data_IF_317856763375
#
_entry.id   IF_317856763375
#
_cell.length_a   1.000
_cell.length_b   1.000
_cell.length_c   1.000
_cell.angle_alpha   90.00
_cell.angle_beta   90.00
_cell.angle_gamma   90.00
#
_symmetry.space_group_name_H-M   'P 1'
#
loop_
_entity.id
_entity.type
_entity.pdbx_description
1 polymer ?
#
# COMPACT_ATOMS: atom_id res chain seq x y z
N UNK A 1 13.38 -3.60 -0.80
CA UNK A 1 14.91 -4.06 -1.40
C UNK A 1 14.69 -3.41 -2.77
N UNK A 2 16.16 -2.62 -3.09
CA UNK A 2 15.94 -1.77 -4.17
C UNK A 2 16.71 -2.95 -5.24
N UNK A 3 16.01 -3.00 -6.66
CA UNK A 3 16.39 -4.30 -7.53
C UNK A 3 17.69 -3.73 -8.39
N UNK A 4 18.18 -4.79 -8.52
CA UNK A 4 19.72 -4.34 -8.88
C UNK A 4 20.19 -3.83 -9.72
N UNK A 5 19.50 -2.86 -10.26
CA UNK A 5 19.74 -2.57 -11.63
C UNK A 5 19.70 -0.98 -11.38
N UNK A 6 19.38 -0.73 -9.84
CA UNK A 6 19.39 0.39 -9.65
C UNK A 6 20.37 0.74 -8.65
N UNK A 7 21.12 2.05 -9.13
CA UNK A 7 21.91 2.39 -8.12
C UNK A 7 21.55 3.20 -6.96
N UNK A 8 22.04 2.84 -5.85
CA UNK A 8 21.77 3.62 -4.13
C UNK A 8 23.16 4.20 -3.65
N UNK A 9 22.52 5.48 -3.49
CA UNK A 9 23.42 6.44 -3.11
C UNK A 9 23.16 7.05 -1.55
N UNK A 10 23.85 6.95 -1.03
CA UNK A 10 23.52 7.68 0.72
C UNK A 10 24.23 8.56 0.71
N UNK A 11 23.04 9.67 1.28
CA UNK A 11 23.66 11.07 1.82
C UNK A 11 24.06 10.72 3.45
N UNK A 12 25.30 11.59 3.10
CA UNK A 12 25.98 11.60 4.86
C UNK A 12 24.87 11.81 5.64
N UNK A 13 24.71 11.79 7.14
CA UNK A 13 24.11 12.29 8.38
C UNK A 13 24.53 13.44 8.20
N UNK A 14 25.35 14.21 8.17
CA UNK A 14 26.09 15.66 8.43
C UNK A 14 25.47 16.39 7.13
N UNK A 15 24.58 16.34 6.10
CA UNK A 15 23.78 16.74 5.23
C UNK A 15 22.42 16.94 6.23
N UNK A 16 22.18 17.68 6.63
CA UNK A 16 20.26 17.96 7.00
C UNK A 16 19.61 18.18 5.56
N UNK A 17 18.20 17.99 5.94
CA UNK A 17 17.37 18.20 5.17
C UNK A 17 16.90 19.43 4.47
N UNK A 18 17.48 20.56 5.17
CA UNK A 18 17.60 21.82 4.70
C UNK A 18 18.71 22.11 4.08
N UNK A 19 19.94 21.52 3.93
CA UNK A 19 21.19 21.55 3.23
C UNK A 19 20.98 20.07 1.51
N UNK A 20 20.11 19.56 1.46
CA UNK A 20 19.87 18.36 1.20
C UNK A 20 19.50 19.15 -0.48
N UNK A 21 18.87 19.92 -0.84
CA UNK A 21 18.59 20.63 -2.23
C UNK A 21 20.07 21.22 -2.70
N UNK A 22 20.95 21.61 -1.46
CA UNK A 22 22.03 22.21 -2.24
C UNK A 22 22.92 21.15 -2.96
N UNK A 23 23.22 19.87 -2.02
CA UNK A 23 24.33 18.64 -2.08
C UNK A 23 23.00 18.31 -3.35
N UNK A 24 22.51 17.81 -3.81
CA UNK A 24 21.90 17.27 -5.12
C UNK A 24 21.42 18.36 -6.12
N UNK A 25 21.64 19.45 -5.74
CA UNK A 25 22.06 20.41 -7.04
C UNK A 25 23.61 19.98 -7.59
N UNK A 26 24.42 19.94 -6.17
CA UNK A 26 26.20 19.77 -6.81
C UNK A 26 26.27 18.45 -7.54
N UNK A 27 25.35 17.07 -7.30
CA UNK A 27 25.76 16.22 -7.85
C UNK A 27 24.62 15.61 -9.27
N UNK A 28 23.34 16.36 -9.54
CA UNK A 28 22.80 16.02 -10.42
C UNK A 28 22.50 17.10 -11.52
N UNK A 29 22.88 16.63 -12.46
CA UNK A 29 22.69 18.04 -13.78
C UNK A 29 20.73 18.20 -13.67
N UNK A 30 20.43 19.23 -13.89
CA UNK A 30 18.44 19.71 -13.44
C UNK A 30 18.19 19.32 -15.16
N UNK A 31 18.96 19.20 -16.05
CA UNK A 31 18.53 18.79 -17.09
C UNK A 31 18.39 17.25 -17.66
N UNK A 32 19.51 16.28 -16.93
CA UNK A 32 19.57 14.48 -17.47
C UNK A 32 18.63 14.61 -15.91
N UNK A 33 18.27 14.97 -14.81
CA UNK A 33 17.78 14.35 -13.77
C UNK A 33 16.35 15.29 -13.55
N UNK A 34 15.44 13.73 -13.15
CA UNK A 34 14.04 14.23 -12.37
C UNK A 34 13.95 13.81 -11.71
N UNK A 35 13.32 14.43 -10.14
CA UNK A 35 13.67 13.85 -8.63
C UNK A 35 12.01 13.90 -8.42
N UNK A 36 12.16 12.26 -8.18
CA UNK A 36 10.83 12.21 -7.09
C UNK A 36 11.08 11.71 -5.47
N UNK A 37 10.25 12.40 -4.95
CA UNK A 37 9.94 12.30 -3.59
C UNK A 37 9.26 11.94 -2.95
N UNK A 38 9.50 10.81 -1.76
CA UNK A 38 8.85 10.11 -1.53
C UNK A 38 8.68 10.16 0.34
N UNK A 39 8.02 10.80 1.11
CA UNK A 39 7.97 10.84 2.44
C UNK A 39 7.91 12.13 3.10
N UNK A 40 7.19 12.27 4.63
CA UNK A 40 6.73 13.39 5.06
C UNK A 40 7.74 14.56 4.87
N UNK A 41 9.30 14.12 5.34
CA UNK A 41 10.42 15.55 5.29
C UNK A 41 10.64 16.36 4.49
N UNK A 42 9.21 15.58 3.81
CA UNK A 42 9.87 16.47 2.22
C UNK A 42 8.59 17.26 2.01
N UNK A 43 8.49 18.57 2.91
CA UNK A 43 7.64 19.56 3.13
C UNK A 43 7.61 20.39 2.35
N UNK A 44 6.81 21.51 2.10
CA UNK A 44 6.68 22.65 1.12
C UNK A 44 8.00 23.47 0.82
N UNK A 45 8.28 23.66 2.25
CA UNK A 45 9.81 24.45 1.89
C UNK A 45 10.90 23.47 1.51
N UNK A 46 10.79 22.08 1.21
CA UNK A 46 11.68 21.63 0.86
C UNK A 46 11.53 21.43 -0.96
N UNK A 47 10.30 21.34 -1.47
CA UNK A 47 9.70 21.59 -2.41
C UNK A 47 10.32 22.63 -3.23
N UNK A 48 9.78 23.74 -2.24
CA UNK A 48 10.20 25.22 -2.89
C UNK A 48 11.83 25.42 -3.08
N UNK A 49 12.51 24.83 -2.15
CA UNK A 49 14.21 25.02 -2.75
C UNK A 49 14.55 24.04 -3.71
N UNK A 50 13.82 22.82 -3.86
CA UNK A 50 14.10 22.22 -4.87
C UNK A 50 13.96 22.58 -6.94
N UNK A 51 12.72 23.31 -6.38
CA UNK A 51 11.95 23.70 -7.74
C UNK A 51 12.64 25.40 -7.82
N UNK A 52 13.99 26.35 -7.03
CA UNK A 52 14.31 26.61 -6.79
C UNK A 52 15.60 27.01 -7.78
N UNK A 53 16.18 25.26 -7.36
CA UNK A 53 17.21 25.08 -8.27
C UNK A 53 17.14 24.77 -10.15
N UNK A 54 15.70 24.30 -10.49
CA UNK A 54 15.44 24.44 -11.44
C UNK A 54 14.72 22.48 -11.73
N UNK A 55 15.40 21.68 -10.70
CA UNK A 55 14.94 20.63 -11.32
C UNK A 55 13.37 20.34 -11.31
N UNK A 56 13.44 19.39 -12.27
CA UNK A 56 11.66 19.05 -12.24
C UNK A 56 11.51 17.97 -11.31
N UNK A 57 10.21 18.35 -10.30
CA UNK A 57 10.06 17.73 -9.18
C UNK A 57 8.42 16.80 -9.17
N UNK A 58 8.66 15.35 -9.12
CA UNK A 58 7.50 14.60 -8.44
C UNK A 58 7.21 14.15 -7.21
N UNK A 59 5.79 14.64 -6.47
CA UNK A 59 6.24 14.52 -5.12
C UNK A 59 4.72 13.49 -5.19
N UNK A 60 5.45 12.65 -4.36
CA UNK A 60 4.33 11.31 -3.53
C UNK A 60 3.99 11.50 -2.21
N UNK A 61 2.69 12.07 -2.21
CA UNK A 61 1.94 12.35 -1.22
C UNK A 61 0.50 11.53 -0.82
N UNK A 62 0.07 11.83 0.65
CA UNK A 62 -1.05 10.56 0.92
C UNK A 62 -1.50 11.29 1.99
N UNK A 63 -1.16 12.76 2.20
CA UNK A 63 -1.77 13.70 3.30
C UNK A 63 -2.97 14.78 2.54
N UNK A 64 -1.97 15.50 1.52
CA UNK A 64 -2.89 16.94 0.91
C UNK A 64 -2.68 17.47 1.91
N UNK A 65 -1.90 17.85 3.04
CA UNK A 65 -1.78 18.83 4.11
C UNK A 65 -1.22 20.15 3.83
N UNK A 66 -0.15 20.47 3.21
CA UNK A 66 0.49 21.65 2.94
C UNK A 66 0.59 22.27 1.40
N UNK A 67 0.73 22.99 1.11
CA UNK A 67 1.46 23.52 -0.10
C UNK A 67 2.27 22.75 -0.96
N UNK A 68 1.62 22.50 -2.61
CA UNK A 68 2.89 21.94 -3.36
C UNK A 68 3.57 22.43 -4.18
N UNK A 69 5.02 22.51 -4.33
CA UNK A 69 5.30 23.01 -5.24
C UNK A 69 5.57 22.00 -6.44
N UNK A 70 5.87 20.83 -6.71
CA UNK A 70 6.12 19.65 -7.25
C UNK A 70 5.46 20.09 -8.71
N UNK A 71 5.87 19.69 -9.91
CA UNK A 71 5.44 19.57 -11.36
C UNK A 71 4.11 18.61 -11.30
N UNK A 72 4.32 17.77 -10.67
CA UNK A 72 3.64 16.58 -10.29
C UNK A 72 3.31 16.19 -8.93
N UNK A 73 2.08 15.42 -8.71
CA UNK A 73 1.64 15.25 -7.13
C UNK A 73 1.02 13.63 -7.60
N UNK A 74 1.45 12.63 -7.14
CA UNK A 74 0.80 11.09 -7.18
C UNK A 74 0.16 11.16 -5.65
N UNK A 75 -1.29 11.10 -5.51
CA UNK A 75 -1.60 10.09 -4.35
C UNK A 75 -2.97 9.42 -5.14
N UNK A 76 -2.49 7.86 -4.56
CA UNK A 76 -3.46 6.99 -5.50
C UNK A 76 -4.56 6.78 -4.48
N UNK A 77 -4.47 7.86 -3.54
CA UNK A 77 -5.87 7.51 -2.77
C UNK A 77 -7.01 7.36 -3.20
N UNK A 78 -8.09 6.64 -3.32
CA UNK A 78 -9.63 6.27 -3.83
C UNK A 78 -9.97 7.88 -3.53
N UNK A 79 -11.26 8.25 -4.15
CA UNK A 79 -12.25 9.55 -3.88
C UNK A 79 -10.50 10.74 -3.75
N UNK A 80 -9.40 10.45 -3.66
CA UNK A 80 -8.93 11.74 -3.92
C UNK A 80 -9.09 12.66 -5.12
N UNK A 81 -9.21 14.34 -4.82
CA UNK A 81 -9.49 14.98 -6.45
C UNK A 81 -7.88 16.38 -6.08
N UNK A 82 -7.98 17.01 -7.52
CA UNK A 82 -7.57 17.89 -6.91
C UNK A 82 -7.68 18.80 -6.37
N UNK A 83 -9.13 19.10 -5.76
CA UNK A 83 -9.19 20.19 -5.11
C UNK A 83 -8.97 19.97 -3.69
N UNK A 84 -8.35 18.54 -3.22
CA UNK A 84 -8.07 18.67 -1.80
C UNK A 84 -6.92 19.17 -2.16
N UNK A 85 -5.77 19.84 -2.76
CA UNK A 85 -4.71 20.45 -2.81
C UNK A 85 -4.66 21.92 -3.20
N UNK A 86 -4.04 22.33 -2.21
CA UNK A 86 -2.82 23.60 -2.48
C UNK A 86 -1.40 23.01 -2.86
N UNK A 87 -1.69 24.29 -4.55
CA UNK A 87 -0.50 23.67 -5.27
C UNK A 87 -0.06 25.14 -6.08
N UNK A 88 1.13 25.18 -7.12
CA UNK A 88 1.39 25.57 -7.85
C UNK A 88 0.23 25.62 -9.13
N UNK A 89 0.27 26.83 -9.79
CA UNK A 89 -0.28 26.76 -11.00
C UNK A 89 -0.19 25.72 -11.86
N UNK A 90 0.77 25.33 -12.39
CA UNK A 90 0.81 24.51 -13.45
C UNK A 90 1.44 23.34 -12.71
N UNK A 91 1.30 22.61 -11.92
CA UNK A 91 1.10 21.58 -10.96
C UNK A 91 -0.21 20.70 -11.74
N UNK A 92 0.64 18.90 -12.45
CA UNK A 92 0.10 18.05 -12.95
C UNK A 92 -0.38 17.05 -11.54
N UNK A 93 -1.44 16.18 -12.07
CA UNK A 93 -1.93 15.09 -10.80
C UNK A 93 -2.19 13.70 -11.39
N UNK A 94 -1.67 12.90 -10.92
CA UNK A 94 -1.65 11.65 -11.10
C UNK A 94 -2.35 10.89 -9.49
N UNK A 95 -4.24 11.35 -9.86
CA UNK A 95 -4.69 10.80 -8.57
C UNK A 95 -5.61 9.90 -8.67
N UNK A 96 -5.81 9.30 -7.98
CA UNK A 96 -6.80 7.70 -7.55
C UNK A 96 -6.16 6.50 -8.15
N UNK A 97 -7.12 5.40 -7.85
CA UNK A 97 -6.97 4.18 -8.11
C UNK A 97 -5.41 4.06 -9.38
N UNK A 98 -6.50 4.69 -10.41
CA UNK A 98 -5.67 4.84 -12.02
C UNK A 98 -4.22 4.88 -12.18
N UNK A 99 -3.88 5.71 -11.05
CA UNK A 99 -2.31 5.78 -10.83
C UNK A 99 -2.24 5.09 -9.57
N UNK A 100 -2.05 3.95 -9.32
CA UNK A 100 -1.64 3.30 -8.52
C UNK A 100 -0.26 2.78 -8.31
N UNK A 101 -0.17 3.32 -7.18
CA UNK A 101 2.19 2.93 -7.05
C UNK A 101 2.01 1.35 -6.93
N UNK A 102 1.82 0.57 -7.68
CA UNK A 102 2.07 -0.86 -7.70
C UNK A 102 3.16 -1.99 -8.55
N UNK A 103 3.65 -2.24 -7.31
CA UNK A 103 5.05 -3.21 -7.98
C UNK A 103 5.14 -3.72 -9.65
N UNK A 104 5.56 -4.72 -10.21
CA UNK A 104 5.58 -4.12 -11.47
C UNK A 104 4.97 -5.85 -11.72
N UNK A 105 5.26 -6.90 -10.29
CA UNK A 105 4.66 -8.29 -10.27
C UNK A 105 2.72 -8.20 -10.00
N UNK A 106 2.70 -7.11 -9.32
CA UNK A 106 1.03 -7.19 -9.88
C UNK A 106 0.43 -6.46 -10.77
N UNK A 107 1.29 -5.35 -11.30
CA UNK A 107 0.68 -4.87 -12.73
C UNK A 107 0.38 -6.55 -13.88
N UNK A 108 0.93 -6.85 -13.36
CA UNK A 108 1.14 -8.52 -14.34
C UNK A 108 -0.21 -8.81 -14.18
N UNK A 109 -0.46 -8.84 -12.90
CA UNK A 109 -1.41 -10.08 -12.20
C UNK A 109 -2.48 -8.92 -12.03
N UNK A 110 -2.67 -7.66 -12.62
CA UNK A 110 -4.24 -7.34 -12.74
C UNK A 110 -5.17 -7.97 -14.31
N UNK A 111 -3.71 -8.52 -15.13
CA UNK A 111 -4.42 -8.92 -16.54
C UNK A 111 -4.89 -10.40 -16.26
N UNK A 112 -4.73 -10.93 -15.45
CA UNK A 112 -5.29 -12.26 -15.22
C UNK A 112 -6.79 -12.53 -13.96
N UNK A 113 -7.78 -13.54 -14.87
CA UNK A 113 -8.64 -13.49 -13.70
C UNK A 113 -8.03 -14.83 -12.66
N UNK A 114 -8.74 -14.88 -11.37
CA UNK A 114 -8.82 -15.78 -10.49
C UNK A 114 -10.28 -15.83 -10.16
N UNK A 115 -10.38 -17.53 -9.68
CA UNK A 115 -11.16 -17.87 -9.66
C UNK A 115 -11.42 -18.00 -8.22
N UNK A 116 -12.68 -18.01 -7.29
CA UNK A 116 -13.19 -18.81 -6.21
C UNK A 116 -12.68 -19.54 -6.02
N UNK A 117 -11.75 -19.79 -4.90
CA UNK A 117 -11.18 -21.22 -4.30
C UNK A 117 -11.82 -21.33 -3.14
N UNK A 118 -11.60 -22.34 -2.26
CA UNK A 118 -12.31 -23.06 -0.94
C UNK A 118 -11.67 -21.66 -0.26
N UNK A 119 -12.75 -21.58 0.74
CA UNK A 119 -12.62 -20.37 1.71
C UNK A 119 -11.99 -20.61 3.21
N UNK A 120 -10.84 -21.83 2.49
CA UNK A 120 -10.62 -22.45 4.10
C UNK A 120 -8.87 -22.04 4.10
N UNK A 121 -8.26 -20.96 3.04
CA UNK A 121 -6.50 -20.66 3.41
C UNK A 121 -6.56 -19.16 3.97
N UNK A 122 -6.73 -18.52 4.88
CA UNK A 122 -6.12 -17.41 5.50
C UNK A 122 -4.60 -16.98 5.33
N UNK A 123 -4.73 -15.32 4.30
CA UNK A 123 -3.63 -14.49 3.98
C UNK A 123 -3.93 -13.40 5.08
N UNK A 124 -2.45 -13.11 6.15
CA UNK A 124 -2.73 -11.96 6.89
C UNK A 124 -1.50 -11.56 6.87
N UNK A 125 -1.36 -9.82 7.10
CA UNK A 125 -0.17 -9.09 6.91
C UNK A 125 -0.60 -7.88 7.34
N UNK A 126 -0.19 -7.26 8.40
CA UNK A 126 -0.81 -6.24 8.74
C UNK A 126 0.53 -5.12 8.81
N UNK A 127 1.17 -5.25 7.35
CA UNK A 127 2.59 -3.90 7.32
C UNK A 127 4.08 -4.18 7.93
N UNK A 128 4.36 -3.20 7.93
CA UNK A 128 6.08 -3.09 8.58
C UNK A 128 5.64 -3.32 9.87
N UNK A 129 5.73 -2.93 10.61
CA UNK A 129 6.02 -2.63 12.19
C UNK A 129 4.69 -3.82 13.15
N UNK A 130 3.77 -3.45 12.39
CA UNK A 130 2.23 -3.66 13.51
C UNK A 130 2.16 -3.93 14.96
N UNK A 131 2.29 -2.35 15.56
CA UNK A 131 2.57 -1.84 16.31
C UNK A 131 2.00 -2.46 17.40
N UNK A 132 0.31 -3.06 17.28
CA UNK A 132 -0.81 -3.08 17.95
C UNK A 132 -0.77 -4.62 17.97
N UNK A 133 0.15 -5.36 17.68
CA UNK A 133 0.02 -6.64 17.27
C UNK A 133 -1.34 -7.63 16.84
N UNK A 134 -1.88 -7.24 15.94
CA UNK A 134 -3.32 -7.33 15.39
C UNK A 134 -2.70 -8.54 14.41
N UNK A 135 -1.74 -9.03 14.10
CA UNK A 135 -1.32 -10.14 13.49
C UNK A 135 -1.56 -11.34 14.28
N UNK A 136 -1.26 -11.25 15.33
CA UNK A 136 -1.49 -12.46 16.68
C UNK A 136 -2.65 -11.99 17.22
N UNK A 137 -3.37 -11.04 17.58
CA UNK A 137 -5.21 -10.69 18.08
C UNK A 137 -5.73 -11.85 16.96
N UNK A 138 -5.47 -11.31 15.58
CA UNK A 138 -5.89 -12.05 14.21
C UNK A 138 -6.50 -13.51 14.09
N UNK A 139 -4.90 -14.22 14.12
CA UNK A 139 -4.02 -14.73 14.28
C UNK A 139 -5.26 -16.58 15.21
N UNK A 140 -5.03 -15.95 16.43
CA UNK A 140 -6.15 -16.16 17.28
C UNK A 140 -7.39 -16.33 17.23
N UNK A 141 -7.78 -15.29 16.44
CA UNK A 141 -9.29 -15.87 16.15
C UNK A 141 -9.39 -16.58 14.83
N UNK A 142 -8.65 -16.31 13.72
CA UNK A 142 -8.65 -17.50 12.78
C UNK A 142 -8.36 -18.93 13.00
N UNK A 143 -7.94 -19.07 14.21
CA UNK A 143 -8.03 -20.48 14.90
C UNK A 143 -9.24 -21.15 15.80
N UNK A 144 -10.28 -20.56 15.78
CA UNK A 144 -11.43 -20.91 16.44
C UNK A 144 -12.51 -20.73 15.61
N UNK A 145 -11.97 -20.33 14.20
CA UNK A 145 -12.83 -20.51 12.86
C UNK A 145 -12.69 -22.05 12.59
N UNK A 146 -13.33 -22.75 12.32
CA UNK A 146 -13.49 -24.32 11.69
C UNK A 146 -13.58 -24.69 10.77
N UNK A 147 -14.02 -23.66 9.53
CA UNK A 147 -13.65 -23.36 8.52
C UNK A 147 -12.36 -23.37 7.75
N UNK A 148 -11.57 -22.45 8.12
CA UNK A 148 -9.84 -21.98 8.42
C UNK A 148 -9.21 -23.29 8.24
N UNK A 149 -8.73 -23.85 7.33
CA UNK A 149 -7.49 -24.82 7.87
C UNK A 149 -6.36 -24.71 7.24
N UNK A 150 -5.64 -23.61 6.61
CA UNK A 150 -4.49 -22.77 6.92
C UNK A 150 -4.22 -21.72 7.06
N UNK A 151 -3.42 -20.49 7.66
CA UNK A 151 -2.94 -19.42 7.84
C UNK A 151 -1.53 -19.31 7.11
N UNK A 152 -1.59 -18.03 6.29
CA UNK A 152 -0.29 -17.76 5.87
C UNK A 152 0.16 -16.71 6.19
N UNK A 153 1.37 -16.07 7.47
CA UNK A 153 1.35 -15.03 8.09
C UNK A 153 2.28 -14.37 7.60
N UNK A 154 2.39 -13.13 7.00
CA UNK A 154 3.83 -12.40 6.36
C UNK A 154 3.57 -11.02 7.06
N UNK A 155 5.06 -11.46 8.35
CA UNK A 155 5.71 -9.93 9.24
C UNK A 155 6.64 -9.10 8.39
N UNK A 156 6.32 -7.94 8.39
CA UNK A 156 7.08 -6.95 7.99
C UNK A 156 8.42 -6.82 8.61
N UNK A 157 9.50 -6.07 8.42
CA UNK A 157 11.06 -6.32 8.52
C UNK A 157 10.94 -5.59 9.80
N UNK A 158 9.95 -4.84 10.56
CA UNK A 158 10.28 -4.34 11.53
C UNK A 158 9.05 -4.89 12.83
N UNK A 159 8.74 -5.83 12.25
CA UNK A 159 7.48 -6.80 13.58
C UNK A 159 8.59 -7.29 14.34
N UNK A 160 8.25 -6.69 15.92
CA UNK A 160 8.97 -6.79 16.71
C UNK A 160 8.57 -7.79 18.49
N UNK A 161 7.00 -8.24 18.06
CA UNK A 161 6.54 -9.17 18.36
C UNK A 161 6.70 -10.43 19.00
N UNK A 162 7.16 -11.36 20.20
CA UNK A 162 7.54 -12.88 19.62
C UNK A 162 7.05 -13.54 20.46
N UNK A 163 5.35 -13.17 20.84
CA UNK A 163 4.41 -14.73 21.09
C UNK A 163 3.46 -14.72 19.69
N UNK A 164 4.05 -14.49 18.43
CA UNK A 164 3.16 -15.06 17.43
C UNK A 164 4.38 -16.13 17.11
N UNK A 165 5.64 -16.49 17.22
CA UNK A 165 6.51 -18.07 17.03
C UNK A 165 6.13 -18.77 18.31
N UNK A 166 5.48 -18.47 19.03
CA UNK A 166 4.87 -19.50 20.43
C UNK A 166 3.82 -20.28 19.87
N UNK A 167 2.69 -19.67 19.23
CA UNK A 167 2.09 -20.88 18.56
C UNK A 167 2.48 -21.66 17.91
N UNK A 168 2.39 -22.82 18.23
CA UNK A 168 2.70 -24.32 17.47
C UNK A 168 1.87 -24.98 17.23
N UNK A 169 0.94 -24.92 15.78
CA UNK A 169 -0.27 -25.28 14.87
C UNK A 169 0.46 -25.78 13.67
N UNK A 170 0.03 -26.84 13.09
CA UNK A 170 0.74 -27.47 12.00
C UNK A 170 0.24 -26.70 10.87
N UNK A 171 -1.23 -25.45 10.86
CA UNK A 171 -1.47 -25.14 9.92
C UNK A 171 -1.25 -23.83 9.47
N UNK A 172 -0.50 -23.38 10.40
CA UNK A 172 -0.26 -21.54 10.55
C UNK A 172 1.56 -21.98 9.82
N UNK A 173 2.06 -20.99 9.48
CA UNK A 173 3.11 -20.61 8.25
C UNK A 173 3.23 -19.29 8.18
N UNK A 174 4.31 -18.95 8.86
CA UNK A 174 5.24 -17.44 9.21
C UNK A 174 6.06 -17.37 8.19
N UNK A 175 6.36 -16.42 7.52
CA UNK A 175 7.05 -15.59 6.48
C UNK A 175 7.64 -14.39 7.27
N UNK A 176 8.31 -14.08 6.28
CA UNK A 176 9.26 -12.78 6.79
C UNK A 176 10.26 -12.37 5.02
N UNK A 177 10.48 -11.39 5.23
CA UNK A 177 11.56 -10.75 4.25
C UNK A 177 11.42 -11.54 2.85
N UNK A 178 9.93 -11.75 2.62
CA UNK A 178 9.58 -11.91 1.39
C UNK A 178 10.05 -11.39 -0.08
N UNK A 179 10.62 -12.02 -1.32
CA UNK A 179 10.76 -10.89 -2.73
C UNK A 179 9.11 -10.80 -2.72
N UNK A 180 9.06 -10.00 -3.91
CA UNK A 180 7.39 -8.97 -4.54
C UNK A 180 7.06 -10.87 -5.41
N UNK A 181 7.75 -11.95 -5.77
CA UNK A 181 7.60 -13.06 -6.59
C UNK A 181 6.73 -13.56 -5.45
N UNK A 182 7.51 -13.91 -4.36
CA UNK A 182 6.85 -15.03 -2.94
C UNK A 182 6.01 -14.35 -2.70
N UNK A 183 5.60 -12.98 -2.20
CA UNK A 183 4.51 -12.35 -1.77
C UNK A 183 3.02 -12.68 -2.58
N UNK A 184 3.75 -12.43 -4.06
CA UNK A 184 2.45 -12.64 -4.71
C UNK A 184 2.13 -14.01 -4.76
N UNK A 185 2.84 -15.02 -4.39
CA UNK A 185 2.52 -16.77 -4.78
C UNK A 185 1.85 -16.77 -3.46
N UNK A 186 2.09 -16.46 -2.68
CA UNK A 186 1.49 -16.82 -1.10
C UNK A 186 -0.40 -16.12 -0.82
N UNK A 187 -0.45 -14.90 -1.67
CA UNK A 187 -1.21 -14.06 -1.92
C UNK A 187 -2.31 -14.94 -2.77
N UNK A 188 -1.89 -15.10 -4.02
CA UNK A 188 -3.03 -16.20 -4.57
C UNK A 188 -2.68 -17.78 -4.23
N UNK A 189 -1.85 -18.42 -3.14
CA UNK A 189 -2.61 -19.48 -2.87
C UNK A 189 -3.32 -19.04 -1.55
N UNK A 190 -3.95 -18.28 -1.34
CA UNK A 190 -4.70 -18.02 -0.37
C UNK A 190 -6.57 -17.89 -0.79
N UNK A 191 -6.97 -18.04 0.30
CA UNK A 191 -8.30 -18.12 -0.42
C UNK A 191 -9.34 -16.79 0.06
N UNK A 192 -8.25 -16.01 0.85
CA UNK A 192 -9.13 -14.83 1.12
C UNK A 192 -8.22 -13.90 2.11
N UNK A 193 -8.02 -12.96 2.19
CA UNK A 193 -6.99 -11.74 2.61
C UNK A 193 -7.47 -11.40 4.15
N UNK A 194 -6.53 -10.65 5.34
CA UNK A 194 -6.90 -10.18 6.38
C UNK A 194 -5.88 -8.91 6.21
N UNK A 195 -5.86 -7.51 6.46
CA UNK A 195 -4.98 -6.95 5.78
C UNK A 195 -5.24 -5.52 6.18
N UNK A 196 -4.40 -4.58 6.98
CA UNK A 196 -4.73 -2.74 6.94
C UNK A 196 -5.29 -2.45 5.48
N UNK A 197 -5.69 -0.91 5.77
CA UNK A 197 -6.11 -0.17 4.24
C UNK A 197 -4.63 0.93 4.22
N UNK A 198 -3.61 -0.18 3.58
CA UNK A 198 -2.41 0.25 3.01
C UNK A 198 -2.00 -0.01 1.50
N UNK A 199 -0.84 -0.22 1.17
CA UNK A 199 -0.32 -0.39 -0.30
C UNK A 199 -0.51 -2.19 -0.13
N UNK A 200 -0.47 -2.75 1.12
CA UNK A 200 -0.63 -4.28 0.77
C UNK A 200 -2.04 -4.58 -0.01
N UNK A 201 -3.38 -3.44 0.05
CA UNK A 201 -4.13 -3.32 0.19
C UNK A 201 -4.96 -3.45 -1.35
N UNK A 202 -3.69 -2.51 -1.57
CA UNK A 202 -3.73 -2.55 -3.31
C UNK A 202 -3.62 -3.83 -4.43
N UNK A 203 -2.70 -4.78 -3.39
CA UNK A 203 -2.26 -5.76 -3.94
C UNK A 203 -2.77 -6.55 -4.34
N UNK A 204 -3.35 -6.62 -3.11
CA UNK A 204 -4.48 -8.00 -2.65
C UNK A 204 -5.53 -8.06 -3.97
N UNK A 205 -6.33 -6.56 -4.11
CA UNK A 205 -7.44 -6.51 -4.45
C UNK A 205 -6.74 -6.85 -6.43
N UNK A 206 -4.91 -6.92 -6.40
CA UNK A 206 -4.90 -7.12 -7.86
C UNK A 206 -4.88 -8.80 -8.05
N UNK A 207 -4.79 -9.32 -6.78
CA UNK A 207 -5.02 -10.91 -6.43
C UNK A 207 -6.46 -11.14 -6.96
N UNK A 208 -7.27 -10.04 -6.72
CA UNK A 208 -8.41 -10.53 -6.77
C UNK A 208 -9.11 -11.82 -5.95
N UNK A 209 -9.12 -11.29 -4.81
CA UNK A 209 -9.48 -12.47 -3.61
C UNK A 209 -10.52 -11.91 -2.50
N UNK A 210 -11.26 -12.09 -1.66
CA UNK A 210 -12.07 -11.39 -0.69
C UNK A 210 -11.10 -11.15 0.54
N UNK A 211 -11.01 -9.45 0.72
CA UNK A 211 -10.54 -9.02 1.93
C UNK A 211 -11.32 -8.21 2.75
N UNK A 212 -10.92 -8.75 4.26
CA UNK A 212 -11.43 -8.05 5.38
C UNK A 212 -10.04 -7.21 5.59
N UNK A 213 -10.79 -5.85 5.52
CA UNK A 213 -9.66 -4.40 5.95
C UNK A 213 -10.18 -3.92 6.91
N UNK A 214 -9.61 -3.33 7.71
CA UNK A 214 -9.74 -2.16 8.47
C UNK A 214 -8.55 -1.12 8.99
N UNK A 215 -8.39 -0.12 9.23
CA UNK A 215 -7.57 0.72 9.47
C UNK A 215 -7.07 1.06 11.20
N UNK A 216 -5.83 1.20 11.56
CA UNK A 216 -5.72 1.63 12.69
C UNK A 216 -4.01 2.90 13.36
N UNK A 217 -4.09 3.62 12.04
CA UNK A 217 -3.92 4.81 11.64
C UNK A 217 -4.16 5.95 11.07
N UNK A 218 -4.11 7.02 11.33
CA UNK A 218 -5.32 8.36 10.21
C UNK A 218 -4.74 8.84 8.87
N UNK A 219 -3.82 8.33 8.66
CA UNK A 219 -3.62 8.11 7.12
C UNK A 219 -3.93 6.73 6.14
N UNK A 220 -4.25 6.09 6.97
CA UNK A 220 -5.15 4.35 6.37
C UNK A 220 -6.74 4.96 6.07
N UNK A 221 -7.00 5.67 6.75
CA UNK A 221 -8.38 6.03 6.97
C UNK A 221 -9.18 6.18 5.75
N UNK A 222 -8.31 7.15 4.84
CA UNK A 222 -8.87 7.60 3.43
C UNK A 222 -8.69 6.61 2.37
N UNK A 223 -7.64 5.83 2.24
CA UNK A 223 -7.91 4.73 1.46
C UNK A 223 -9.08 3.77 2.03
N UNK A 224 -9.09 3.41 3.43
CA UNK A 224 -10.28 2.46 3.82
C UNK A 224 -11.68 3.05 3.14
N UNK A 225 -11.80 4.15 3.34
CA UNK A 225 -12.97 4.60 2.59
C UNK A 225 -12.87 4.38 1.42
N UNK A 226 -12.33 4.79 0.76
CA UNK A 226 -12.55 4.78 -0.70
C UNK A 226 -12.63 3.36 -1.57
N UNK A 227 -11.84 2.43 -0.56
CA UNK A 227 -12.04 0.81 -0.80
C UNK A 227 -13.56 0.84 -0.35
N UNK A 228 -14.30 0.86 0.75
CA UNK A 228 -15.42 0.58 1.30
C UNK A 228 -16.48 0.95 0.18
N UNK A 229 -16.68 2.41 -0.41
CA UNK A 229 -17.47 3.22 -1.13
C UNK A 229 -17.60 2.40 -2.75
N UNK A 230 -16.06 1.28 -3.04
CA UNK A 230 -16.41 0.53 -4.19
C UNK A 230 -16.38 -0.70 -3.72
N UNK A 231 -16.86 -0.94 -2.72
CA UNK A 231 -17.48 -2.58 -2.25
C UNK A 231 -16.53 -3.07 -2.82
N UNK A 232 -15.35 -3.09 -2.38
CA UNK A 232 -13.94 -3.96 -2.73
C UNK A 232 -13.56 -4.71 -1.28
N UNK A 233 -13.86 -4.14 -0.52
CA UNK A 233 -13.57 -4.79 0.84
C UNK A 233 -14.60 -5.26 1.45
N UNK A 234 -14.75 -6.20 2.58
CA UNK A 234 -15.36 -6.31 3.62
C UNK A 234 -14.88 -5.63 4.95
N UNK A 235 -15.80 -4.83 5.50
CA UNK A 235 -15.50 -3.60 6.53
C UNK A 235 -15.39 -3.99 7.68
N UNK A 236 -13.88 -3.24 8.33
CA UNK A 236 -13.58 -3.49 9.90
C UNK A 236 -14.14 -2.17 10.72
N UNK A 237 -14.03 -1.19 9.88
CA UNK A 237 -13.55 0.12 10.86
C UNK A 237 -12.76 0.04 11.11
N UNK A 238 -12.64 1.14 12.65
CA UNK A 238 -11.05 1.63 13.10
C UNK A 238 -10.92 0.22 13.99
N UNK A 239 -9.72 -1.02 13.72
CA UNK A 239 -9.31 -1.94 14.24
C UNK A 239 -8.58 -1.96 15.57
N UNK A 240 -7.26 -0.41 15.67
CA UNK A 240 -6.92 -0.43 16.71
C UNK A 240 -7.11 -1.08 17.85
N UNK A 241 -8.04 -0.91 18.21
CA UNK A 241 -8.25 -2.04 19.77
C UNK A 241 -9.08 -2.86 19.46
N UNK A 242 -9.32 -3.82 18.52
CA UNK A 242 -9.85 -4.85 18.51
C UNK A 242 -8.77 -6.20 19.40
N UNK A 243 -9.77 -6.56 19.60
CA UNK A 243 -9.41 -8.02 20.30
C UNK A 243 -9.40 -9.41 19.51
N UNK A 244 -9.06 -10.37 20.12
CA UNK A 244 -9.75 -11.73 19.21
C UNK A 244 -10.97 -11.77 19.65
N UNK A 245 -11.82 -11.50 20.25
CA UNK A 245 -13.66 -11.82 20.76
C UNK A 245 -13.71 -10.99 19.12
N UNK A 246 -13.30 -9.65 19.28
CA UNK A 246 -14.08 -8.76 18.15
C UNK A 246 -13.29 -9.06 16.52
N UNK A 247 -12.12 -9.82 16.50
CA UNK A 247 -12.04 -10.37 15.38
C UNK A 247 -12.75 -11.53 14.70
N UNK A 248 -13.34 -12.45 15.52
CA UNK A 248 -14.24 -13.52 15.50
C UNK A 248 -15.21 -13.20 15.28
N UNK A 249 -15.77 -12.47 16.04
CA UNK A 249 -17.23 -11.54 15.36
C UNK A 249 -17.10 -11.56 14.00
N UNK A 250 -16.12 -9.89 13.45
CA UNK A 250 -16.28 -9.73 11.90
C UNK A 250 -16.09 -11.14 11.52
N UNK A 251 -15.04 -12.05 11.61
CA UNK A 251 -15.01 -13.68 10.59
C UNK A 251 -15.99 -14.07 10.65
N UNK A 252 -17.17 -14.45 11.50
CA UNK A 252 -18.09 -14.95 11.21
C UNK A 252 -19.05 -14.52 10.50
N UNK A 253 -19.00 -12.55 10.28
CA UNK A 253 -19.95 -12.06 9.20
C UNK A 253 -19.07 -12.09 8.14
N UNK A 254 -17.78 -11.98 7.59
CA UNK A 254 -17.07 -12.01 6.76
C UNK A 254 -17.79 -13.99 5.77
N UNK A 255 -17.77 -15.05 6.01
CA UNK A 255 -17.83 -16.01 5.97
C UNK A 255 -19.14 -15.71 5.86
N UNK A 256 -19.97 -15.27 6.30
CA UNK A 256 -21.90 -15.71 5.57
C UNK A 256 -22.02 -14.37 4.46
N UNK A 257 -21.32 -13.65 3.55
CA UNK A 257 -21.27 -12.29 3.28
C UNK A 257 -21.00 -13.25 1.76
N UNK A 258 -21.31 -12.44 0.43
CA UNK A 258 -21.72 -12.58 -0.81
C UNK A 258 -19.71 -12.28 -0.94
N UNK A 259 -19.08 -13.22 -1.46
CA UNK A 259 -17.66 -12.45 -2.04
C UNK A 259 -17.45 -12.32 -3.63
N UNK A 260 -18.37 -12.77 -3.87
CA UNK A 260 -18.17 -12.22 -5.22
C UNK A 260 -18.68 -10.82 -5.73
N UNK A 261 -19.59 -10.50 -4.99
CA UNK A 261 -19.58 -8.93 -5.35
C UNK A 261 -18.39 -7.99 -4.78
N UNK A 262 -17.80 -8.66 -3.61
CA UNK A 262 -15.95 -7.71 -3.38
C UNK A 262 -15.48 -8.22 -4.35
N UNK A 263 -14.78 -9.49 -5.05
CA UNK A 263 -14.20 -9.67 -6.11
C UNK A 263 -14.70 -9.09 -7.19
N UNK A 264 -15.80 -8.98 -7.82
CA UNK A 264 -16.55 -8.09 -8.71
C UNK A 264 -15.71 -6.76 -8.77
N UNK A 265 -16.24 -5.84 -7.57
CA UNK A 265 -15.95 -4.88 -7.31
C UNK A 265 -13.97 -4.07 -7.72
N UNK A 266 -13.49 -5.31 -6.96
CA UNK A 266 -12.37 -5.51 -7.22
C UNK A 266 -11.32 -5.15 -8.66
N UNK A 267 -12.72 -6.07 -9.19
CA UNK A 267 -12.15 -5.90 -10.68
C UNK A 267 -12.04 -4.40 -11.70
N UNK A 268 -12.68 -3.51 -10.81
CA UNK A 268 -13.22 -2.34 -11.46
C UNK A 268 -12.11 -1.30 -11.18
N UNK A 269 -11.38 -1.53 -10.26
CA UNK A 269 -10.64 -0.32 -9.10
C UNK A 269 -9.24 0.08 -10.34
N UNK A 270 -8.66 -1.33 -10.73
CA UNK A 270 -8.02 -1.09 -11.63
C UNK A 270 -7.93 -1.05 -12.91
N UNK A 271 -7.25 -0.19 -13.72
CA UNK A 271 -7.71 -0.99 -15.23
C UNK A 271 -5.85 -0.66 -15.74
N UNK A 272 -5.92 -1.75 -16.68
CA UNK A 272 -4.53 -2.26 -17.33
C UNK A 272 -3.79 -1.43 -18.32
N UNK A 273 -4.04 -0.02 -17.89
CA UNK A 273 -3.47 1.49 -18.41
C UNK A 273 -2.66 2.25 -17.61
N UNK A 274 -2.16 1.60 -16.36
CA UNK A 274 -1.63 2.70 -15.28
C UNK A 274 -0.12 2.94 -15.92
N UNK A 275 0.56 2.21 -16.47
CA UNK A 275 1.65 2.46 -16.96
C UNK A 275 2.10 3.38 -18.38
N UNK A 276 0.72 3.03 -18.78
CA UNK A 276 1.08 3.55 -19.93
C UNK A 276 0.30 5.52 -19.31
N UNK A 277 -0.46 5.45 -18.15
CA UNK A 277 -0.82 6.85 -18.16
C UNK A 277 0.49 7.33 -17.22
N UNK A 278 1.63 6.84 -16.24
CA UNK A 278 2.70 7.20 -15.98
C UNK A 278 3.45 8.25 -16.84
N UNK A 279 3.80 6.69 -17.84
CA UNK A 279 4.92 7.03 -18.93
C UNK A 279 4.33 8.66 -19.88
N UNK A 280 2.83 8.89 -20.13
CA UNK A 280 2.26 9.99 -20.60
C UNK A 280 2.99 11.16 -20.01
N UNK A 281 2.57 10.98 -18.54
CA UNK A 281 2.35 12.09 -17.52
C UNK A 281 3.92 12.23 -17.52
N UNK A 282 5.16 11.53 -17.34
CA UNK A 282 5.92 11.95 -16.90
C UNK A 282 6.77 13.16 -17.99
N UNK A 283 6.82 11.84 -19.18
CA UNK A 283 7.31 12.81 -20.88
C UNK A 283 6.66 14.09 -20.53
N UNK A 284 5.19 14.36 -20.64
CA UNK A 284 4.72 15.75 -20.25
C UNK A 284 5.65 16.70 -19.87
N UNK A 285 6.54 16.59 -18.83
CA UNK A 285 6.83 17.68 -17.93
C UNK A 285 8.58 17.40 -18.45
N UNK A 286 9.09 16.43 -19.32
CA UNK A 286 10.89 16.46 -19.53
C UNK A 286 10.62 17.46 -20.98
#
# INVERSE_FOLDING_TARGET
IIPENYQKKTISKEITIDKEPDWINEQFDIHEYLLIVDGYQFNSSYQKRIKEKGFKLIYIDDLASEYMFADIIINHSPNISSENFSCAANTKFALGTKYALLRPTFLELLKKENTLKRRDTAFVCFGGADPFDLTLKVTKALLNITQVKKINIVLGGAYVHKEIYSISQKNIKIFQNLSEKELSEIMRDSSFAIAPASTILYELCCIKIPILSGFYVDNQEAIYNGFADENAIFEMGNIKDFDVASFEAQLHLFFNSDFKELMNSQNKIFDKKIKERYNKLILSIC
#
